data_IF_755757431976
#
_entry.id   IF_755757431976
#
_cell.length_a   1.000
_cell.length_b   1.000
_cell.length_c   1.000
_cell.angle_alpha   90.00
_cell.angle_beta   90.00
_cell.angle_gamma   90.00
#
_symmetry.space_group_name_H-M   'P 1'
#
loop_
_entity.id
_entity.type
_entity.pdbx_description
1 polymer ?
#
# COMPACT_ATOMS: atom_id res chain seq x y z
N UNK A 1 45.53 -28.68 -42.83
CA UNK A 1 44.96 -29.84 -41.55
C UNK A 1 45.19 -28.71 -40.25
N UNK A 2 44.57 -28.93 -39.29
CA UNK A 2 44.28 -28.20 -37.72
C UNK A 2 43.34 -26.58 -38.51
N UNK A 3 42.17 -27.09 -37.67
CA UNK A 3 41.18 -26.83 -37.55
C UNK A 3 41.01 -25.67 -36.31
N UNK A 4 39.93 -24.36 -36.86
CA UNK A 4 40.27 -23.58 -35.61
C UNK A 4 39.09 -24.26 -34.19
N UNK A 5 40.17 -24.12 -33.32
CA UNK A 5 39.04 -24.13 -32.12
C UNK A 5 38.38 -23.06 -31.90
N UNK A 6 37.40 -22.68 -32.25
CA UNK A 6 36.17 -21.51 -31.91
C UNK A 6 35.80 -22.45 -30.56
N UNK A 7 36.33 -21.64 -29.47
CA UNK A 7 35.42 -22.16 -28.38
C UNK A 7 34.27 -21.23 -28.26
N UNK A 8 33.29 -21.64 -28.48
CA UNK A 8 31.87 -21.10 -28.47
C UNK A 8 31.54 -21.11 -27.07
N UNK A 9 32.07 -19.66 -26.46
CA UNK A 9 31.27 -19.60 -25.16
C UNK A 9 29.47 -18.95 -25.74
N UNK A 10 28.60 -19.87 -24.99
CA UNK A 10 27.49 -19.71 -24.82
C UNK A 10 27.44 -18.01 -24.42
N UNK A 11 27.44 -17.23 -25.68
CA UNK A 11 26.29 -16.15 -25.41
C UNK A 11 25.14 -16.09 -25.23
N UNK A 12 24.27 -17.11 -25.01
CA UNK A 12 22.86 -17.15 -24.19
C UNK A 12 22.81 -16.67 -23.68
N UNK A 13 21.59 -15.93 -23.36
CA UNK A 13 21.50 -14.21 -22.72
C UNK A 13 21.54 -15.65 -20.75
N UNK A 14 22.58 -15.46 -20.47
CA UNK A 14 22.85 -15.67 -18.80
C UNK A 14 21.64 -15.38 -17.99
N UNK A 15 20.28 -16.10 -17.29
CA UNK A 15 19.43 -15.79 -17.26
C UNK A 15 19.26 -15.98 -15.35
N UNK A 16 20.11 -14.73 -15.32
CA UNK A 16 20.01 -14.76 -14.03
C UNK A 16 19.12 -13.76 -13.07
N UNK A 17 18.15 -13.30 -13.58
CA UNK A 17 17.22 -12.98 -13.55
C UNK A 17 16.09 -12.80 -14.39
N UNK A 18 14.94 -13.76 -13.85
CA UNK A 18 14.01 -14.48 -15.23
C UNK A 18 12.89 -13.64 -15.60
N UNK A 19 13.11 -12.35 -16.01
CA UNK A 19 12.92 -11.16 -16.70
C UNK A 19 13.36 -11.22 -18.21
N UNK A 20 12.94 -12.47 -18.91
CA UNK A 20 12.77 -12.01 -19.90
C UNK A 20 12.18 -10.88 -20.40
N UNK A 21 12.41 -10.32 -21.81
CA UNK A 21 12.01 -9.47 -22.63
C UNK A 21 9.98 -10.04 -22.74
N UNK A 22 9.63 -10.89 -22.13
CA UNK A 22 7.95 -11.67 -21.94
C UNK A 22 7.21 -11.55 -21.41
N UNK A 23 7.43 -10.16 -21.11
CA UNK A 23 6.10 -9.20 -20.81
C UNK A 23 5.27 -9.06 -22.16
N UNK A 24 6.21 -9.24 -23.64
CA UNK A 24 5.18 -9.34 -24.73
C UNK A 24 4.57 -10.68 -24.90
N UNK A 25 4.88 -11.61 -24.25
CA UNK A 25 4.52 -13.29 -24.15
C UNK A 25 3.36 -13.91 -23.49
N UNK A 26 2.93 -13.12 -22.87
CA UNK A 26 1.99 -13.81 -21.69
C UNK A 26 -0.13 -13.16 -22.43
N UNK A 27 0.66 -13.63 -23.79
CA UNK A 27 -1.08 -13.41 -25.29
C UNK A 27 -1.85 -14.40 -24.87
N UNK A 28 -1.86 -14.77 -23.80
CA UNK A 28 -2.94 -16.28 -22.93
C UNK A 28 -4.22 -16.01 -22.26
N UNK A 29 -3.84 -14.67 -22.12
CA UNK A 29 -4.95 -13.58 -21.36
C UNK A 29 -5.80 -13.58 -22.90
N UNK A 30 -7.01 -14.11 -23.24
CA UNK A 30 -7.94 -13.22 -23.95
C UNK A 30 -8.12 -12.03 -24.24
N UNK A 31 -7.80 -10.85 -24.90
CA UNK A 31 -8.11 -9.63 -24.67
C UNK A 31 -9.18 -9.27 -24.33
N UNK A 32 -10.26 -10.44 -24.28
CA UNK A 32 -12.09 -10.17 -24.06
C UNK A 32 -11.52 -10.20 -22.38
N UNK A 33 -10.94 -10.93 -21.91
CA UNK A 33 -10.90 -10.81 -20.69
C UNK A 33 -10.55 -10.01 -19.86
N UNK A 34 -9.06 -9.41 -20.32
CA UNK A 34 -8.40 -7.86 -20.20
C UNK A 34 -9.58 -7.15 -19.61
N UNK A 35 -10.31 -7.10 -21.09
CA UNK A 35 -11.46 -5.96 -21.37
C UNK A 35 -12.51 -6.22 -20.26
N UNK A 36 -12.88 -7.41 -20.07
CA UNK A 36 -13.99 -7.83 -18.67
C UNK A 36 -13.17 -7.96 -17.21
N UNK A 37 -12.10 -7.49 -17.51
CA UNK A 37 -11.26 -7.39 -15.90
C UNK A 37 -11.24 -5.90 -16.01
N UNK A 38 -10.95 -5.18 -16.81
CA UNK A 38 -10.71 -3.55 -16.66
C UNK A 38 -11.95 -2.91 -16.31
N UNK A 39 -13.29 -3.02 -17.02
CA UNK A 39 -14.73 -3.18 -16.88
C UNK A 39 -15.12 -3.64 -15.78
N UNK A 40 -14.75 -4.77 -14.80
CA UNK A 40 -15.02 -5.14 -13.51
C UNK A 40 -14.14 -4.02 -12.50
N UNK A 41 -13.07 -3.32 -12.85
CA UNK A 41 -12.53 -2.39 -11.83
C UNK A 41 -13.25 -1.27 -11.77
N UNK A 42 -13.67 -0.51 -13.00
CA UNK A 42 -14.29 0.36 -13.05
C UNK A 42 -15.46 0.52 -11.92
N UNK A 43 -16.33 -0.81 -12.56
CA UNK A 43 -17.97 -0.82 -11.94
C UNK A 43 -17.41 -0.69 -10.45
N UNK A 44 -16.50 -1.69 -10.06
CA UNK A 44 -15.90 -1.81 -8.32
C UNK A 44 -15.20 -0.31 -7.70
N UNK A 45 -14.31 0.45 -8.37
CA UNK A 45 -14.11 1.77 -8.56
C UNK A 45 -15.36 2.88 -8.63
N UNK A 46 -16.14 3.15 -9.28
CA UNK A 46 -17.41 3.83 -9.26
C UNK A 46 -18.14 3.41 -8.38
N UNK A 47 -18.09 2.05 -7.91
CA UNK A 47 -19.61 1.87 -7.08
C UNK A 47 -18.57 2.23 -5.41
N UNK A 48 -17.57 2.41 -5.39
CA UNK A 48 -17.32 2.51 -4.11
C UNK A 48 -17.46 4.09 -3.45
N UNK A 49 -18.48 4.56 -2.88
CA UNK A 49 -19.41 5.18 -2.43
C UNK A 49 -17.90 6.57 -1.83
N UNK A 50 -18.06 7.61 -2.74
CA UNK A 50 -16.81 8.81 -1.76
C UNK A 50 -17.33 9.46 -0.12
N UNK A 51 -18.42 8.57 0.16
CA UNK A 51 -19.11 9.24 1.63
C UNK A 51 -18.29 8.35 2.43
N UNK A 52 -17.74 7.03 2.59
CA UNK A 52 -17.24 6.38 3.30
C UNK A 52 -15.84 6.52 3.69
N UNK A 53 -14.98 7.89 2.65
CA UNK A 53 -13.88 8.49 2.78
C UNK A 53 -14.29 9.74 3.90
N UNK A 54 -15.48 10.27 3.74
CA UNK A 54 -15.62 11.19 4.53
C UNK A 54 -15.97 11.03 5.88
N UNK A 55 -16.91 9.95 6.10
CA UNK A 55 -16.93 9.36 7.75
C UNK A 55 -15.87 8.48 8.30
N UNK A 56 -15.41 8.05 7.85
CA UNK A 56 -13.59 7.93 8.23
C UNK A 56 -13.01 9.08 8.47
N UNK A 57 -12.81 10.09 7.98
CA UNK A 57 -12.02 11.23 8.17
C UNK A 57 -12.85 12.03 9.70
N UNK A 58 -14.01 11.93 9.29
CA UNK A 58 -14.25 12.28 10.56
C UNK A 58 -14.54 11.95 11.60
N UNK A 59 -14.74 10.36 11.41
CA UNK A 59 -14.53 9.56 13.01
C UNK A 59 -12.89 9.98 13.29
N UNK A 60 -11.72 9.59 12.63
CA UNK A 60 -10.61 10.02 13.09
C UNK A 60 -10.24 11.51 13.58
N UNK A 61 -10.96 12.47 13.13
CA UNK A 61 -10.84 13.51 13.85
C UNK A 61 -11.83 14.21 15.26
N UNK A 62 -12.25 13.49 15.53
CA UNK A 62 -13.18 12.98 16.94
C UNK A 62 -12.54 12.28 17.59
N UNK A 63 -11.82 11.43 17.55
CA UNK A 63 -10.79 10.19 18.11
C UNK A 63 -9.33 11.08 19.03
N UNK A 64 -8.91 11.93 17.73
CA UNK A 64 -7.93 12.57 18.03
C UNK A 64 -8.51 13.81 19.24
N UNK A 65 -9.42 14.29 18.91
CA UNK A 65 -10.29 15.10 19.86
C UNK A 65 -10.16 14.63 20.80
N UNK A 66 -10.77 13.69 21.46
CA UNK A 66 -11.24 12.89 22.27
C UNK A 66 -10.04 12.52 23.22
N UNK A 67 -8.67 12.11 22.69
CA UNK A 67 -7.65 11.91 22.91
C UNK A 67 -6.68 13.03 23.46
N UNK A 68 -7.00 13.91 22.92
CA UNK A 68 -6.35 15.22 23.62
C UNK A 68 -6.87 15.96 24.64
N UNK A 69 -8.31 15.59 24.81
CA UNK A 69 -9.20 16.03 25.72
C UNK A 69 -8.85 15.26 27.45
N UNK A 70 -8.62 14.28 26.93
CA UNK A 70 -8.26 12.88 27.95
C UNK A 70 -6.58 13.26 28.53
N UNK A 71 -5.74 13.63 27.49
CA UNK A 71 -4.38 14.36 27.84
C UNK A 71 -4.62 15.29 29.37
N UNK A 72 -5.56 16.12 28.47
CA UNK A 72 -5.69 17.55 29.16
C UNK A 72 -6.16 17.24 30.76
N UNK A 73 -6.88 16.72 30.43
CA UNK A 73 -7.57 16.21 32.03
C UNK A 73 -6.96 15.50 33.09
N UNK A 74 -5.84 14.25 32.33
CA UNK A 74 -5.03 14.09 33.22
C UNK A 74 -4.34 14.91 33.67
N UNK A 75 -3.38 16.03 32.96
CA UNK A 75 -2.69 16.92 33.33
C UNK A 75 -3.20 17.63 34.47
N UNK A 76 -4.65 17.99 34.26
CA UNK A 76 -5.38 18.69 35.42
C UNK A 76 -5.37 18.28 36.41
N UNK A 77 -6.00 16.74 36.36
CA UNK A 77 -6.28 15.87 37.94
C UNK A 77 -4.62 15.93 38.59
N UNK A 78 -3.69 15.70 37.88
CA UNK A 78 -2.26 15.38 38.51
C UNK A 78 -1.98 17.21 39.37
N UNK A 79 -2.03 17.82 38.23
CA UNK A 79 -1.55 19.73 39.18
C UNK A 79 -2.37 19.59 40.38
N UNK A 80 -4.16 19.44 40.05
CA UNK A 80 -4.80 19.55 40.96
C UNK A 80 -4.45 18.66 42.48
N UNK A 81 -4.04 17.44 42.06
CA UNK A 81 -3.86 16.53 43.10
C UNK A 81 -2.16 16.87 43.70
N UNK A 82 -1.41 17.58 43.03
CA UNK A 82 -0.23 18.50 43.40
C UNK A 82 -0.18 19.60 44.58
N UNK A 83 -1.33 20.30 44.07
CA UNK A 83 -2.06 21.72 44.58
C UNK A 83 -2.55 21.46 46.33
N UNK A 84 -3.19 20.22 46.48
CA UNK A 84 -4.23 19.98 47.53
C UNK A 84 -3.33 19.55 48.65
N UNK A 85 -2.07 18.39 47.91
CA UNK A 85 -1.18 17.64 48.87
C UNK A 85 0.20 19.06 49.60
N UNK A 86 0.06 20.37 48.78
CA UNK A 86 1.17 21.05 49.19
C UNK A 86 0.12 21.72 50.21
N UNK A 87 -0.93 21.84 49.98
CA UNK A 87 -1.69 23.12 51.18
C UNK A 87 -2.44 22.48 52.11
N UNK A 88 -2.13 20.88 52.37
CA UNK A 88 -2.30 20.41 53.67
C UNK A 88 -1.41 20.11 54.73
#
# INVERSE_FOLDING_TARGET
MIGAMELQLDDGPRSSLSIGPGFGRYSGISSKFARRFTEGIGKLAGNTPGDHRKKTRRLTARIAKAVGLAGVKSCLACWSLSVVIIES
#
